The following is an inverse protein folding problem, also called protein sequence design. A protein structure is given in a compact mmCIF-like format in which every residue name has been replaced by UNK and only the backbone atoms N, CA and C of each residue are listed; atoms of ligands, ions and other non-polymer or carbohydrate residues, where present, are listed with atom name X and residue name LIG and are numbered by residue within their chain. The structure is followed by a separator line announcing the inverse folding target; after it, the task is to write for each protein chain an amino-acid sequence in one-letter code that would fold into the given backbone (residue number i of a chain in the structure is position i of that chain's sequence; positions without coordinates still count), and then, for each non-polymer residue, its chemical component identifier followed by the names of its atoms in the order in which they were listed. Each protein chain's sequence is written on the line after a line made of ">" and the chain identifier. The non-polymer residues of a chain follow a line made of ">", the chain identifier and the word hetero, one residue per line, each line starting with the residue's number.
data_IF_150582470623
#
_entry.id   IF_150582470623
#
_cell.length_a   1.000
_cell.length_b   1.000
_cell.length_c   1.000
_cell.angle_alpha   90.00
_cell.angle_beta   90.00
_cell.angle_gamma   90.00
#
_symmetry.space_group_name_H-M   'P 1'
#
loop_
_entity.id
_entity.type
_entity.pdbx_description
1 polymer ?
#
# COMPACT_ATOMS: atom_id res chain seq x y z
N UNK A 1 -23.83 51.14 -67.33
CA UNK A 1 -24.68 49.39 -67.20
C UNK A 1 -23.69 48.55 -66.74
N UNK A 2 -22.84 48.72 -65.64
CA UNK A 2 -23.28 47.62 -64.43
C UNK A 2 -22.86 46.14 -64.92
N UNK A 3 -21.69 46.02 -64.58
CA UNK A 3 -21.41 45.40 -63.17
C UNK A 3 -22.18 43.41 -63.11
N UNK A 4 -21.48 42.74 -63.34
CA UNK A 4 -21.51 41.12 -62.81
C UNK A 4 -20.25 40.27 -63.05
N UNK A 5 -19.20 40.43 -62.67
CA UNK A 5 -18.34 39.10 -62.58
C UNK A 5 -18.65 38.56 -61.37
N UNK A 6 -19.47 37.33 -61.55
CA UNK A 6 -19.94 36.38 -60.71
C UNK A 6 -18.73 36.23 -59.81
N UNK A 7 -17.48 36.44 -59.08
CA UNK A 7 -16.80 35.73 -58.76
C UNK A 7 -17.29 34.00 -57.92
N UNK A 8 -16.61 33.13 -57.87
CA UNK A 8 -16.99 32.16 -57.16
C UNK A 8 -16.68 32.16 -55.38
N UNK A 9 -17.87 32.44 -55.11
CA UNK A 9 -17.86 32.39 -53.35
C UNK A 9 -16.88 31.03 -53.02
N UNK A 10 -15.25 32.00 -52.80
CA UNK A 10 -14.65 31.03 -52.01
C UNK A 10 -14.59 30.83 -50.29
N UNK A 11 -15.93 30.61 -49.66
CA UNK A 11 -16.72 30.95 -48.29
C UNK A 11 -16.92 29.67 -47.64
N UNK A 12 -16.29 28.51 -48.09
CA UNK A 12 -16.53 27.43 -47.52
C UNK A 12 -15.47 26.70 -46.69
N UNK A 13 -14.31 27.37 -46.10
CA UNK A 13 -13.30 26.31 -45.74
C UNK A 13 -12.85 26.86 -44.21
N UNK A 14 -13.20 28.09 -44.01
CA UNK A 14 -12.57 29.17 -42.70
C UNK A 14 -13.13 28.47 -41.56
N UNK A 15 -13.50 26.95 -41.37
CA UNK A 15 -13.73 26.67 -39.98
C UNK A 15 -11.82 25.77 -40.09
N UNK A 16 -11.27 26.19 -38.88
CA UNK A 16 -9.84 25.88 -38.99
C UNK A 16 -10.28 24.09 -38.16
N UNK A 17 -10.59 22.99 -39.22
CA UNK A 17 -10.43 21.51 -38.50
C UNK A 17 -8.74 21.82 -38.11
N UNK A 18 -9.05 21.72 -36.41
CA UNK A 18 -7.71 20.91 -36.03
C UNK A 18 -6.81 20.43 -36.08
N UNK A 19 -6.73 19.64 -37.40
CA UNK A 19 -6.03 18.83 -38.50
C UNK A 19 -4.58 19.32 -38.23
N UNK A 20 -4.05 20.53 -37.83
CA UNK A 20 -2.45 20.83 -37.49
C UNK A 20 -2.17 20.23 -36.26
N UNK A 21 -2.75 19.67 -35.51
CA UNK A 21 -2.55 18.31 -34.80
C UNK A 21 -2.41 17.24 -34.69
N UNK A 22 -1.79 16.83 -35.93
CA UNK A 22 -1.37 15.76 -36.42
C UNK A 22 -0.08 14.92 -35.33
N UNK A 23 -0.25 13.84 -34.47
CA UNK A 23 0.42 13.07 -33.44
C UNK A 23 1.82 13.24 -34.20
N UNK A 24 2.49 14.31 -33.44
CA UNK A 24 4.03 13.54 -34.13
C UNK A 24 4.84 12.48 -33.59
N UNK A 25 4.02 11.64 -33.10
CA UNK A 25 4.50 10.20 -32.51
C UNK A 25 3.37 8.72 -33.15
N UNK A 26 3.93 7.70 -33.54
CA UNK A 26 3.37 6.52 -34.08
C UNK A 26 2.59 6.20 -32.77
N UNK A 27 1.69 5.23 -33.04
CA UNK A 27 1.01 4.76 -32.13
C UNK A 27 1.30 3.94 -31.18
N UNK A 28 1.27 4.26 -29.83
CA UNK A 28 1.63 3.63 -28.65
C UNK A 28 3.01 2.92 -28.75
N UNK A 29 4.10 3.18 -28.44
CA UNK A 29 5.01 2.48 -28.15
C UNK A 29 5.39 1.39 -27.55
N UNK A 30 5.68 0.38 -28.54
CA UNK A 30 5.75 -1.20 -27.67
C UNK A 30 6.58 -1.50 -26.57
N UNK A 31 6.81 -0.19 -25.87
CA UNK A 31 7.69 0.44 -24.35
C UNK A 31 6.40 0.07 -23.49
N UNK A 32 5.25 0.79 -23.81
CA UNK A 32 4.29 0.87 -22.62
C UNK A 32 3.56 -0.22 -23.00
N UNK A 33 3.53 -1.02 -24.14
CA UNK A 33 2.93 -2.68 -23.23
C UNK A 33 3.39 -3.55 -22.77
N UNK A 34 4.79 -3.45 -23.40
CA UNK A 34 5.98 -4.18 -22.31
C UNK A 34 6.39 -3.64 -20.71
N UNK A 35 6.56 -2.67 -20.68
CA UNK A 35 6.26 -1.96 -19.18
C UNK A 35 5.22 -2.04 -18.46
N UNK A 36 3.67 -2.03 -18.95
CA UNK A 36 2.25 -2.83 -18.89
C UNK A 36 2.25 -3.95 -18.59
N UNK A 37 2.67 -5.05 -19.04
CA UNK A 37 3.31 -6.37 -18.86
C UNK A 37 4.30 -6.35 -17.67
N UNK A 38 5.53 -6.46 -17.93
CA UNK A 38 5.65 -5.94 -16.48
C UNK A 38 5.63 -5.90 -15.16
N UNK A 39 4.73 -4.70 -15.36
CA UNK A 39 4.37 -4.44 -13.88
C UNK A 39 3.39 -5.22 -13.84
N UNK A 40 2.09 -5.74 -14.19
CA UNK A 40 1.41 -6.82 -14.23
C UNK A 40 2.08 -8.09 -13.91
N UNK A 41 2.79 -8.60 -13.94
CA UNK A 41 4.04 -9.52 -13.67
C UNK A 41 4.45 -9.50 -12.45
N UNK A 42 5.27 -8.47 -12.34
CA UNK A 42 5.70 -8.34 -11.02
C UNK A 42 5.15 -8.00 -9.96
N UNK A 43 3.95 -7.70 -10.31
CA UNK A 43 2.67 -6.60 -8.94
C UNK A 43 1.64 -7.29 -9.54
N UNK A 44 0.96 -8.90 -9.18
CA UNK A 44 0.08 -9.29 -9.58
C UNK A 44 -0.72 -9.23 -8.47
N UNK A 45 -0.88 -8.46 -7.33
CA UNK A 45 -2.23 -8.05 -6.78
C UNK A 45 -2.11 -6.63 -6.90
N UNK A 46 -1.35 -5.77 -7.75
CA UNK A 46 -1.18 -4.78 -8.04
C UNK A 46 -0.02 -3.62 -7.30
N UNK A 47 0.58 -2.58 -7.64
CA UNK A 47 1.12 -1.97 -7.35
C UNK A 47 1.00 -1.12 -5.78
N UNK A 48 1.58 -1.45 -5.08
CA UNK A 48 0.95 -0.92 -3.22
C UNK A 48 2.74 -0.26 -2.84
N UNK A 49 2.35 0.83 -2.93
CA UNK A 49 3.77 1.88 -2.54
C UNK A 49 4.23 1.79 -0.99
N UNK A 50 5.05 1.39 -0.96
CA UNK A 50 6.15 0.82 0.32
C UNK A 50 5.91 2.02 2.01
N UNK A 51 5.85 3.08 1.53
CA UNK A 51 5.04 4.28 2.10
C UNK A 51 4.05 5.05 1.68
N UNK A 52 2.64 4.56 2.56
CA UNK A 52 1.82 5.10 2.06
C UNK A 52 1.10 6.23 3.08
N UNK A 53 0.90 7.55 2.54
CA UNK A 53 0.28 8.30 3.72
C UNK A 53 -1.18 8.29 4.06
N UNK A 54 -1.25 7.57 5.49
CA UNK A 54 -2.46 7.59 6.03
C UNK A 54 -3.02 8.62 6.02
N UNK A 55 -4.92 8.37 5.68
CA UNK A 55 -5.81 9.67 5.51
C UNK A 55 -5.18 10.69 6.45
N UNK A 56 -5.92 10.37 7.63
CA UNK A 56 -5.08 11.01 8.65
C UNK A 56 -3.75 12.25 9.00
N UNK A 57 -3.02 11.19 8.50
CA UNK A 57 -1.60 11.72 8.14
C UNK A 57 -2.00 13.23 6.90
N UNK A 58 -2.65 12.90 6.21
CA UNK A 58 -2.61 13.75 5.08
C UNK A 58 -3.39 15.02 5.24
N UNK A 59 -4.61 14.83 6.21
CA UNK A 59 -5.24 15.99 6.80
C UNK A 59 -4.41 16.43 7.84
N UNK A 60 -3.57 16.32 8.59
CA UNK A 60 -2.62 16.57 9.77
C UNK A 60 -1.46 17.49 8.93
N UNK A 61 -0.99 16.71 7.82
CA UNK A 61 -0.26 17.87 6.71
C UNK A 61 -0.66 18.45 6.28
N UNK A 62 -2.16 19.01 5.72
CA UNK A 62 -2.94 20.16 5.47
C UNK A 62 -3.45 21.18 6.74
N UNK A 63 -3.55 20.36 7.73
CA UNK A 63 -3.82 21.48 9.24
C UNK A 63 -2.31 21.96 9.47
N UNK A 64 -1.25 21.31 9.17
CA UNK A 64 -0.19 22.03 10.01
C UNK A 64 0.33 23.20 8.24
N UNK A 65 0.68 23.17 7.61
CA UNK A 65 0.25 24.11 6.91
C UNK A 65 -0.28 24.86 6.53
N UNK A 66 -1.41 24.98 6.97
CA UNK A 66 -2.36 26.03 6.98
C UNK A 66 -2.35 26.63 8.54
N UNK A 67 -1.52 26.33 9.55
CA UNK A 67 -1.68 27.19 10.58
C UNK A 67 -0.32 27.76 10.65
N UNK A 68 1.00 27.62 9.88
CA UNK A 68 1.79 28.46 9.52
C UNK A 68 2.85 28.09 8.23
N UNK A 69 2.22 28.37 7.21
CA UNK A 69 3.03 28.01 5.91
C UNK A 69 4.17 28.47 5.56
N UNK A 70 4.54 29.00 7.13
CA UNK A 70 6.05 29.89 6.39
C UNK A 70 7.11 28.77 7.08
N UNK A 71 7.14 28.35 8.07
CA UNK A 71 7.60 27.36 9.17
C UNK A 71 7.29 26.15 8.46
N UNK A 72 6.14 25.72 8.03
CA UNK A 72 5.87 24.30 7.94
C UNK A 72 5.98 24.12 6.02
N UNK A 73 6.59 24.54 5.15
CA UNK A 73 7.19 24.55 3.65
C UNK A 73 7.37 23.17 3.61
N UNK A 74 6.84 22.96 2.12
CA UNK A 74 7.05 21.75 1.89
C UNK A 74 8.00 21.03 1.74
N UNK A 75 9.41 21.21 1.69
CA UNK A 75 10.59 20.56 2.01
C UNK A 75 10.55 20.10 3.40
N UNK A 76 10.10 21.23 4.65
CA UNK A 76 10.34 20.47 6.18
C UNK A 76 9.11 19.47 6.27
N UNK A 77 7.97 19.77 5.52
CA UNK A 77 7.20 18.64 5.91
C UNK A 77 7.02 17.44 5.00
N UNK A 78 8.15 17.25 4.01
CA UNK A 78 8.45 16.03 3.22
C UNK A 78 9.11 15.35 4.21
N UNK A 79 10.51 15.81 4.81
CA UNK A 79 11.38 15.45 5.29
C UNK A 79 10.83 14.75 6.73
N UNK A 80 9.73 15.73 7.31
CA UNK A 80 8.98 15.61 9.01
C UNK A 80 8.22 13.67 8.68
N UNK A 81 7.41 13.85 7.23
CA UNK A 81 6.43 12.58 6.92
C UNK A 81 7.01 11.72 6.07
N UNK A 82 8.33 12.20 5.78
CA UNK A 82 8.98 11.05 4.82
C UNK A 82 8.65 10.76 3.44
N UNK A 83 7.80 11.71 3.16
CA UNK A 83 7.63 12.00 1.82
C UNK A 83 7.81 12.48 0.85
N UNK A 84 8.35 12.29 -0.36
CA UNK A 84 8.63 13.28 -1.81
C UNK A 84 8.03 14.36 -1.91
N UNK A 85 8.96 15.67 -2.21
CA UNK A 85 8.60 16.93 -1.94
C UNK A 85 7.24 17.54 -3.11
N UNK A 86 7.30 16.83 -3.89
CA UNK A 86 6.18 16.37 -4.91
C UNK A 86 4.80 15.90 -4.88
N UNK A 87 5.42 14.99 -3.99
CA UNK A 87 4.03 14.12 -3.42
C UNK A 87 3.02 15.58 -1.89
N UNK A 88 3.77 15.97 -1.20
CA UNK A 88 3.23 17.10 -0.51
C UNK A 88 2.86 18.22 -1.30
N UNK A 89 3.43 18.40 -2.52
CA UNK A 89 2.73 19.72 -3.17
C UNK A 89 1.39 18.80 -3.89
N UNK A 90 1.60 18.07 -3.82
CA UNK A 90 -0.18 17.14 -4.55
C UNK A 90 -0.69 17.17 -3.65
N UNK A 91 -0.69 16.65 -2.47
CA UNK A 91 -1.57 16.72 -1.42
C UNK A 91 -1.92 18.14 -1.09
N UNK A 92 -1.16 19.24 -0.86
CA UNK A 92 -1.80 20.64 -0.55
C UNK A 92 -2.62 21.21 -1.54
N UNK A 93 -2.29 20.70 -2.72
CA UNK A 93 -3.11 21.12 -4.39
C UNK A 93 -4.46 20.67 -4.21
N UNK A 94 -4.09 19.60 -3.53
CA UNK A 94 -5.53 18.48 -3.39
C UNK A 94 -7.05 19.34 -2.83
N UNK A 95 -8.06 19.50 -3.64
CA UNK A 95 -9.18 20.19 -2.65
C UNK A 95 -10.42 19.45 -1.83
N UNK A 96 -9.85 18.13 -2.44
CA UNK A 96 -11.27 17.07 -2.00
C UNK A 96 -11.19 16.37 -0.77
N UNK A 97 -12.27 17.17 -0.31
CA UNK A 97 -12.60 16.77 1.61
C UNK A 97 -14.16 15.71 0.75
N UNK A 98 -14.50 14.79 2.06
CA UNK A 98 -15.44 14.06 2.43
C UNK A 98 -16.24 14.76 2.45
N UNK A 99 -17.51 14.72 2.62
CA UNK A 99 -18.77 15.36 3.24
C UNK A 99 -19.41 14.25 4.21
N UNK A 100 -20.04 15.13 5.69
CA UNK A 100 -20.28 14.42 6.84
C UNK A 100 -20.36 13.02 6.53
N UNK A 101 -21.48 12.83 5.91
CA UNK A 101 -22.00 11.42 5.72
C UNK A 101 -21.27 10.25 5.02
N UNK A 102 -20.22 10.72 4.30
CA UNK A 102 -19.36 10.00 3.48
C UNK A 102 -17.95 9.73 4.27
N UNK A 103 -17.68 11.07 5.23
CA UNK A 103 -16.73 10.49 6.58
C UNK A 103 -17.34 9.24 7.24
N UNK A 104 -18.28 9.42 7.57
CA UNK A 104 -18.90 8.39 7.74
C UNK A 104 -18.62 7.09 7.68
N UNK A 105 -19.13 6.78 6.47
CA UNK A 105 -18.95 5.74 6.01
C UNK A 105 -17.99 5.02 5.75
N UNK A 106 -16.72 6.43 5.33
CA UNK A 106 -15.04 5.40 5.58
C UNK A 106 -14.71 5.37 6.44
N UNK A 107 -14.75 5.90 7.42
CA UNK A 107 -14.54 4.77 8.99
C UNK A 107 -15.38 3.91 9.60
N UNK A 108 -16.59 3.78 8.99
CA UNK A 108 -17.67 2.67 9.03
C UNK A 108 -16.70 1.45 8.64
N UNK A 109 -16.56 1.52 7.19
CA UNK A 109 -15.87 0.76 6.23
C UNK A 109 -14.58 -0.30 6.80
N UNK A 110 -13.31 1.21 7.12
CA UNK A 110 -11.96 0.61 7.96
C UNK A 110 -12.58 0.18 9.45
N UNK A 111 -13.74 0.12 9.79
CA UNK A 111 -13.97 -0.10 11.44
C UNK A 111 -14.21 -1.92 10.81
N UNK A 112 -15.04 -2.22 9.87
CA UNK A 112 -15.28 -3.77 9.29
C UNK A 112 -14.29 -3.98 8.97
N UNK A 113 -13.42 -3.87 7.73
CA UNK A 113 -12.12 -4.34 7.59
C UNK A 113 -11.45 -5.15 8.71
N UNK A 114 -10.93 -3.79 9.79
CA UNK A 114 -10.63 -4.09 10.82
C UNK A 114 -10.87 -4.82 11.92
N UNK A 115 -11.94 -5.57 11.80
CA UNK A 115 -12.98 -5.97 12.28
C UNK A 115 -12.51 -7.33 12.15
N UNK A 116 -12.74 -7.70 11.03
CA UNK A 116 -13.00 -8.78 10.03
C UNK A 116 -11.29 -9.11 9.92
N UNK A 117 -10.12 -8.22 10.12
CA UNK A 117 -8.82 -8.95 10.18
C UNK A 117 -8.67 -9.46 11.69
N UNK A 118 -9.15 -8.81 12.52
CA UNK A 118 -9.17 -9.61 13.93
C UNK A 118 -9.99 -10.46 14.47
N UNK A 119 -10.92 -10.93 13.84
CA UNK A 119 -11.80 -12.21 13.58
C UNK A 119 -10.99 -13.11 12.50
N UNK A 120 -10.52 -13.12 11.70
CA UNK A 120 -9.82 -14.34 10.96
C UNK A 120 -8.56 -14.38 11.71
N UNK A 121 -7.62 -13.39 12.11
CA UNK A 121 -6.71 -13.87 13.13
C UNK A 121 -6.84 -14.54 14.77
N UNK A 122 -7.73 -14.34 14.77
CA UNK A 122 -8.53 -15.21 15.87
C UNK A 122 -8.87 -16.41 15.63
N UNK A 123 -9.16 -16.83 14.30
CA UNK A 123 -9.85 -17.81 13.94
C UNK A 123 -8.73 -18.70 13.58
N UNK A 124 -7.64 -18.08 12.77
CA UNK A 124 -6.33 -19.00 12.72
C UNK A 124 -5.14 -19.15 14.21
N UNK A 125 -5.20 -18.10 15.26
CA UNK A 125 -5.09 -18.75 16.51
C UNK A 125 -5.73 -20.14 16.97
N UNK A 126 -6.73 -20.23 16.95
CA UNK A 126 -7.59 -20.89 17.37
C UNK A 126 -7.69 -22.47 16.68
N UNK A 127 -7.28 -22.17 15.37
CA UNK A 127 -7.20 -23.30 14.43
C UNK A 127 -5.88 -23.84 14.45
N UNK A 128 -4.78 -22.84 14.82
CA UNK A 128 -3.50 -23.59 15.45
C UNK A 128 -3.24 -24.18 16.53
N UNK A 129 -3.94 -24.06 17.41
CA UNK A 129 -4.45 -24.08 18.83
C UNK A 129 -4.84 -25.48 18.83
N UNK A 130 -5.88 -25.49 18.18
CA UNK A 130 -6.50 -27.05 17.65
C UNK A 130 -5.22 -27.99 16.89
N UNK A 131 -4.78 -27.33 16.13
CA UNK A 131 -3.36 -28.62 15.38
C UNK A 131 -2.83 -29.07 16.23
N UNK A 132 -2.10 -27.96 17.09
CA UNK A 132 -1.00 -28.65 18.02
C UNK A 132 -1.02 -29.22 18.94
N UNK A 133 -2.42 -29.38 19.77
CA UNK A 133 -3.30 -30.52 20.57
C UNK A 133 -3.32 -31.85 20.01
N UNK A 134 -3.75 -31.94 18.36
CA UNK A 134 -3.85 -32.76 17.54
C UNK A 134 -2.49 -33.74 17.84
N UNK A 135 -1.61 -32.78 17.23
CA UNK A 135 0.29 -32.84 16.64
C UNK A 135 0.24 -33.53 18.17
N UNK A 136 0.05 -33.04 19.39
CA UNK A 136 0.31 -33.42 20.56
C UNK A 136 0.06 -34.42 20.82
N UNK A 137 -1.19 -35.03 20.46
CA UNK A 137 -1.85 -36.66 20.67
C UNK A 137 -1.15 -37.36 20.10
N UNK A 138 -0.95 -37.09 18.59
CA UNK A 138 -0.32 -38.06 18.20
C UNK A 138 1.36 -38.44 18.40
N UNK A 139 2.00 -37.54 19.23
CA UNK A 139 3.35 -37.92 19.77
C UNK A 139 3.20 -38.55 21.05
N UNK A 140 2.23 -38.46 22.08
CA UNK A 140 1.91 -39.27 23.22
C UNK A 140 1.48 -40.52 23.03
N UNK A 141 1.41 -41.07 22.02
CA UNK A 141 0.49 -42.68 21.96
C UNK A 141 1.66 -43.44 21.30
N UNK A 142 2.80 -42.73 21.40
CA UNK A 142 4.20 -43.45 20.58
C UNK A 142 5.49 -44.16 21.76
N UNK A 143 5.03 -44.60 23.29
CA UNK A 143 5.08 -44.57 24.55
C UNK A 143 4.80 -45.58 25.04
N UNK A 144 4.50 -46.63 24.86
CA UNK A 144 4.96 -47.97 25.76
C UNK A 144 4.75 -49.07 25.24
N UNK A 145 6.29 -49.76 24.33
CA UNK A 145 6.55 -51.08 24.88
C UNK A 145 8.12 -51.44 24.91
N UNK A 146 8.93 -51.37 25.90
CA UNK A 146 10.03 -52.32 25.51
C UNK A 146 11.42 -51.30 25.23
N UNK A 147 12.11 -50.88 26.42
CA UNK A 147 13.75 -50.02 26.14
C UNK A 147 14.03 -50.00 27.69
N UNK A 148 14.39 -51.13 28.53
CA UNK A 148 15.14 -51.76 29.15
C UNK A 148 16.89 -51.99 28.88
N UNK A 149 17.44 -50.93 28.83
CA UNK A 149 19.15 -51.02 28.63
C UNK A 149 19.33 -49.81 28.99
N UNK A 150 21.11 -50.04 29.52
CA UNK A 150 21.48 -49.84 30.78
C UNK A 150 22.46 -48.30 31.04
N UNK A 151 22.51 -47.89 32.18
CA UNK A 151 23.12 -46.84 32.52
C UNK A 151 24.59 -46.40 31.95
N UNK A 152 25.04 -45.90 30.72
CA UNK A 152 26.12 -45.05 30.65
C UNK A 152 26.28 -43.55 30.64
N UNK A 153 27.06 -43.26 31.17
CA UNK A 153 27.68 -42.23 31.71
C UNK A 153 27.90 -41.38 30.66
N UNK A 154 27.60 -40.44 29.99
CA UNK A 154 28.20 -39.00 29.23
C UNK A 154 27.61 -37.86 29.30
N UNK A 155 27.74 -36.86 30.38
CA UNK A 155 27.25 -35.45 30.42
C UNK A 155 28.12 -34.96 29.38
N UNK A 156 28.18 -35.31 28.07
CA UNK A 156 28.42 -33.88 27.44
C UNK A 156 27.45 -33.13 26.92
N UNK A 157 27.46 -31.93 27.64
CA UNK A 157 27.64 -30.57 27.37
C UNK A 157 27.33 -30.08 25.73
N UNK A 158 26.10 -29.89 26.03
CA UNK A 158 25.49 -28.65 24.82
C UNK A 158 25.19 -27.38 25.10
N UNK A 159 25.45 -26.79 26.14
CA UNK A 159 24.93 -25.63 26.34
C UNK A 159 26.36 -24.56 26.20
N UNK A 160 26.63 -24.33 25.17
CA UNK A 160 27.21 -23.11 24.46
C UNK A 160 27.23 -23.02 23.13
N UNK A 161 26.22 -22.19 23.02
CA UNK A 161 26.51 -21.27 21.70
C UNK A 161 25.30 -21.33 21.09
N UNK A 162 23.91 -19.90 20.89
CA UNK A 162 23.39 -19.66 20.04
C UNK A 162 23.42 -17.80 21.02
N UNK A 163 24.27 -17.31 21.48
CA UNK A 163 24.10 -15.92 21.58
C UNK A 163 24.02 -15.11 20.35
N UNK A 164 22.96 -14.25 20.02
CA UNK A 164 22.31 -13.26 19.15
C UNK A 164 21.38 -13.67 18.40
N UNK A 165 20.36 -13.99 18.29
CA UNK A 165 19.18 -13.79 17.32
C UNK A 165 17.79 -12.39 17.82
N UNK A 166 18.93 -11.71 17.49
CA UNK A 166 17.69 -10.24 17.56
C UNK A 166 16.08 -10.54 16.99
N UNK A 167 15.22 -11.09 17.54
CA UNK A 167 13.61 -11.31 16.75
C UNK A 167 13.38 -9.72 16.82
N UNK A 168 13.65 -9.23 15.34
CA UNK A 168 13.12 -7.80 14.88
C UNK A 168 11.28 -7.61 15.51
N UNK A 169 11.48 -6.33 16.04
CA UNK A 169 10.63 -5.88 17.09
C UNK A 169 9.56 -5.52 16.02
N UNK A 170 8.27 -6.42 15.77
CA UNK A 170 7.15 -6.42 14.97
C UNK A 170 5.90 -5.06 14.97
N UNK A 171 6.39 -4.19 13.96
CA UNK A 171 6.14 -2.96 14.04
C UNK A 171 4.55 -2.75 14.55
N UNK A 172 4.08 -3.58 15.42
CA UNK A 172 2.13 -3.52 16.24
C UNK A 172 2.35 -4.12 17.38
N UNK A 173 3.53 -4.38 17.92
CA UNK A 173 3.43 -4.78 19.59
C UNK A 173 3.60 -3.12 20.44
N UNK A 174 2.84 -2.17 20.20
CA UNK A 174 2.95 -0.85 20.70
C UNK A 174 2.02 -0.72 20.99
N UNK A 175 0.59 -0.81 21.14
CA UNK A 175 -0.27 -0.45 20.67
C UNK A 175 -1.18 -1.13 21.74
N UNK A 176 -1.53 -1.40 23.07
CA UNK A 176 -1.94 -2.39 24.31
C UNK A 176 -1.53 -1.88 25.71
N UNK A 177 -1.33 -0.64 26.03
CA UNK A 177 -1.13 0.12 27.14
C UNK A 177 -1.42 1.43 27.12
N UNK A 178 -3.03 1.95 27.46
CA UNK A 178 -3.00 2.61 28.30
C UNK A 178 -4.91 2.66 28.28
#
# INVERSE_FOLDING_TARGET
>A
MLEELKEPDEQASNLPHSSNFAPLKPPTPDEWKSHRGTMRSQFPQGWAPPRRLSRDAMEGLRSLHAYDPATFSTPILAQKFHVSPEAVRRILRSKWQPTKDERARMVQREQKTRQEWIKQRRVEERMRDIAAQLEGDQRGEFKTVGAADQRDGSRRDWDRKRSGKVTGINRYDKLSLQ
#
